data_IF_016559395444
#
_entry.id   IF_016559395444
#
_cell.length_a   1.000
_cell.length_b   1.000
_cell.length_c   1.000
_cell.angle_alpha   90.00
_cell.angle_beta   90.00
_cell.angle_gamma   90.00
#
_symmetry.space_group_name_H-M   'P 1'
#
loop_
_entity.id
_entity.type
_entity.pdbx_description
1 polymer ?
#
# COMPACT_ATOMS: atom_id res chain seq x y z
N UNK A 1 -34.13 -13.47 -10.96
CA UNK A 1 -35.99 -14.35 -11.10
C UNK A 1 -35.82 -14.32 -9.88
N UNK A 2 -36.45 -15.18 -8.75
CA UNK A 2 -37.34 -15.29 -7.49
C UNK A 2 -37.81 -13.67 -6.82
N UNK A 3 -36.96 -13.04 -7.27
CA UNK A 3 -37.17 -11.81 -6.42
C UNK A 3 -38.14 -10.50 -7.56
N UNK A 4 -37.58 -10.84 -8.80
CA UNK A 4 -38.38 -10.12 -10.00
C UNK A 4 -39.83 -11.06 -9.60
N UNK A 5 -40.36 -12.00 -9.75
CA UNK A 5 -41.54 -13.08 -9.47
C UNK A 5 -42.27 -12.44 -8.31
N UNK A 6 -41.53 -12.31 -6.95
CA UNK A 6 -42.48 -12.43 -6.18
C UNK A 6 -42.81 -10.71 -5.80
N UNK A 7 -42.26 -9.64 -6.30
CA UNK A 7 -42.00 -8.27 -6.42
C UNK A 7 -43.24 -7.73 -7.85
N UNK A 8 -43.60 -8.60 -8.65
CA UNK A 8 -44.51 -8.82 -9.66
C UNK A 8 -43.23 -7.13 -10.58
N UNK A 9 -42.02 -7.44 -10.48
CA UNK A 9 -41.27 -6.70 -11.18
C UNK A 9 -40.41 -7.15 -12.76
N UNK A 10 -40.54 -6.25 -13.79
CA UNK A 10 -39.78 -6.78 -14.59
C UNK A 10 -38.17 -6.81 -15.10
N UNK A 11 -37.94 -5.85 -14.40
CA UNK A 11 -36.21 -5.13 -14.44
C UNK A 11 -35.82 -5.84 -13.05
N UNK A 12 -34.62 -5.51 -12.71
CA UNK A 12 -33.58 -5.72 -11.64
C UNK A 12 -32.14 -5.75 -12.05
N UNK A 13 -31.66 -6.00 -10.75
CA UNK A 13 -29.85 -5.06 -11.49
C UNK A 13 -29.47 -5.59 -9.23
N UNK A 14 -28.32 -6.47 -9.33
CA UNK A 14 -27.74 -6.68 -8.42
C UNK A 14 -26.66 -5.89 -8.77
N UNK A 15 -26.05 -5.30 -7.34
CA UNK A 15 -24.86 -4.50 -7.54
C UNK A 15 -23.75 -4.46 -6.29
N UNK A 16 -22.50 -4.48 -6.44
CA UNK A 16 -21.56 -4.42 -5.45
C UNK A 16 -20.75 -3.68 -5.72
N UNK A 17 -19.99 -3.21 -4.36
CA UNK A 17 -18.98 -2.29 -4.18
C UNK A 17 -17.94 -3.25 -4.55
N UNK A 18 -16.53 -2.90 -5.79
CA UNK A 18 -15.57 -3.48 -5.88
C UNK A 18 -14.25 -2.77 -4.83
N UNK A 19 -13.15 -3.28 -4.86
CA UNK A 19 -12.12 -2.85 -4.36
C UNK A 19 -11.81 -1.11 -4.60
N UNK A 20 -11.80 -1.03 -5.71
CA UNK A 20 -11.20 0.03 -6.87
C UNK A 20 -12.83 1.64 -6.13
N UNK A 21 -13.38 1.06 -5.88
CA UNK A 21 -14.68 1.40 -4.90
C UNK A 21 -15.92 1.99 -6.46
N UNK A 22 -16.15 1.46 -7.05
CA UNK A 22 -16.78 1.19 -8.19
C UNK A 22 -18.19 0.51 -7.82
N UNK A 23 -19.38 0.73 -8.30
CA UNK A 23 -20.37 -0.04 -8.63
C UNK A 23 -20.20 -1.03 -9.36
N UNK A 24 -20.40 -2.48 -9.79
CA UNK A 24 -20.44 -3.20 -10.70
C UNK A 24 -21.49 -3.79 -10.53
N UNK A 25 -22.50 -3.34 -11.64
CA UNK A 25 -23.89 -3.91 -12.18
C UNK A 25 -23.94 -5.51 -12.36
N UNK A 26 -24.60 -5.95 -11.71
CA UNK A 26 -24.93 -7.20 -12.67
C UNK A 26 -26.48 -8.23 -13.04
N UNK A 27 -27.09 -7.96 -14.16
CA UNK A 27 -28.58 -7.82 -14.36
C UNK A 27 -29.14 -8.88 -13.90
N UNK A 28 -30.15 -8.82 -13.07
CA UNK A 28 -30.78 -9.91 -12.89
C UNK A 28 -32.28 -10.86 -14.15
N UNK A 29 -31.76 -10.45 -14.95
CA UNK A 29 -32.82 -10.95 -16.12
C UNK A 29 -32.25 -12.77 -16.48
N UNK A 30 -33.87 -13.12 -16.81
CA UNK A 30 -33.71 -14.99 -17.12
C UNK A 30 -32.76 -15.78 -17.76
N UNK A 31 -31.96 -14.71 -18.76
CA UNK A 31 -31.40 -15.73 -19.39
C UNK A 31 -29.80 -15.27 -19.11
N UNK A 32 -28.69 -14.79 -18.08
CA UNK A 32 -28.09 -14.07 -18.06
C UNK A 32 -26.63 -14.94 -17.03
N UNK A 33 -27.29 -15.78 -16.29
CA UNK A 33 -26.51 -16.27 -15.19
C UNK A 33 -26.31 -17.80 -15.14
N UNK A 34 -25.15 -18.48 -15.67
CA UNK A 34 -24.21 -19.86 -15.39
C UNK A 34 -24.25 -20.00 -14.30
N UNK A 35 -23.69 -20.87 -13.61
CA UNK A 35 -23.38 -21.73 -12.17
C UNK A 35 -21.83 -21.22 -11.94
N UNK A 36 -20.39 -20.51 -13.03
CA UNK A 36 -19.67 -20.77 -12.64
C UNK A 36 -19.27 -19.40 -13.31
N UNK A 37 -19.92 -18.46 -13.90
CA UNK A 37 -19.58 -16.92 -14.52
C UNK A 37 -20.15 -16.02 -14.09
N UNK A 38 -19.88 -14.56 -13.71
CA UNK A 38 -20.11 -13.42 -13.64
C UNK A 38 -20.93 -13.36 -14.81
N UNK A 39 -21.83 -12.83 -15.77
CA UNK A 39 -22.17 -12.18 -16.68
C UNK A 39 -21.02 -11.67 -17.49
N UNK A 40 -20.90 -11.74 -18.80
CA UNK A 40 -19.31 -11.58 -19.51
C UNK A 40 -19.74 -9.58 -19.84
N UNK A 41 -20.57 -9.58 -19.66
CA UNK A 41 -20.75 -7.96 -19.52
C UNK A 41 -21.15 -7.46 -18.08
N UNK A 42 -20.91 -7.10 -17.51
CA UNK A 42 -21.09 -6.11 -16.13
C UNK A 42 -21.01 -4.61 -16.63
N UNK A 43 -21.77 -3.78 -15.63
CA UNK A 43 -21.80 -2.37 -15.93
C UNK A 43 -20.91 -2.21 -14.93
N UNK A 44 -19.96 -1.29 -15.11
CA UNK A 44 -19.25 -0.73 -14.24
C UNK A 44 -19.56 0.68 -14.17
N UNK A 45 -19.80 1.39 -12.84
CA UNK A 45 -20.09 2.56 -12.45
C UNK A 45 -18.81 3.01 -11.79
N UNK A 46 -18.09 4.30 -11.91
CA UNK A 46 -17.44 5.32 -11.48
C UNK A 46 -17.97 6.24 -10.16
N UNK A 47 -17.55 6.82 -9.53
CA UNK A 47 -18.14 8.14 -8.66
C UNK A 47 -18.81 9.16 -8.86
N UNK A 48 -18.20 9.59 -10.79
CA UNK A 48 -18.65 10.18 -11.34
C UNK A 48 -20.20 10.20 -12.17
N UNK A 49 -20.31 8.39 -12.10
CA UNK A 49 -21.41 7.79 -12.58
C UNK A 49 -22.86 7.79 -11.11
N UNK A 50 -21.99 7.79 -9.88
CA UNK A 50 -23.34 7.93 -8.83
C UNK A 50 -24.08 8.99 -9.14
N UNK A 51 -24.48 9.55 -10.05
CA UNK A 51 -25.39 10.75 -9.49
C UNK A 51 -26.79 9.67 -10.16
N UNK A 52 -28.03 10.34 -9.45
CA UNK A 52 -29.50 9.83 -9.46
C UNK A 52 -29.16 7.94 -8.58
N UNK A 53 -29.98 7.62 -9.64
CA UNK A 53 -30.62 6.33 -8.31
C UNK A 53 -29.68 4.93 -8.74
N UNK A 54 -28.28 5.75 -9.20
CA UNK A 54 -27.55 4.67 -9.68
C UNK A 54 -26.16 4.38 -8.30
N UNK A 55 -26.63 5.68 -7.49
CA UNK A 55 -25.59 5.62 -6.12
C UNK A 55 -26.48 6.20 -4.70
N UNK A 56 -27.21 6.11 -5.08
CA UNK A 56 -28.26 7.19 -3.75
C UNK A 56 -28.58 6.32 -3.11
N UNK A 57 -28.98 4.75 -2.75
CA UNK A 57 -29.23 4.11 -1.87
C UNK A 57 -27.74 3.87 -0.77
N UNK A 58 -26.69 3.97 -2.20
CA UNK A 58 -25.16 3.24 -1.27
C UNK A 58 -24.48 4.90 -0.50
N UNK A 59 -24.65 5.56 -1.09
CA UNK A 59 -24.26 7.22 -0.13
C UNK A 59 -25.21 7.49 0.62
N UNK A 60 -26.85 7.93 0.24
CA UNK A 60 -27.66 7.47 1.36
C UNK A 60 -27.63 6.88 2.88
N UNK A 61 -27.61 5.71 2.58
CA UNK A 61 -27.24 3.75 3.01
C UNK A 61 -28.51 3.63 4.03
N UNK A 62 -29.88 3.78 2.93
CA UNK A 62 -31.22 3.68 3.09
C UNK A 62 -31.85 3.50 1.87
N UNK A 63 -33.16 2.78 1.60
CA UNK A 63 -33.77 2.13 0.77
C UNK A 63 -34.68 3.52 0.12
N UNK A 64 -34.89 3.52 -1.64
CA UNK A 64 -34.80 4.69 -2.21
C UNK A 64 -36.04 4.10 -3.32
N UNK A 65 -37.23 4.77 -3.31
CA UNK A 65 -38.04 4.32 -4.15
C UNK A 65 -38.40 5.82 -4.60
N UNK A 66 -38.67 5.65 -6.26
CA UNK A 66 -39.27 6.54 -7.39
C UNK A 66 -40.19 6.41 -8.14
N UNK A 67 -40.63 6.67 -8.94
CA UNK A 67 -41.83 6.70 -9.74
C UNK A 67 -41.62 7.13 -11.55
N UNK A 68 -40.40 8.17 -11.02
CA UNK A 68 -39.98 8.05 -12.19
C UNK A 68 -38.82 7.65 -13.25
N UNK A 69 -38.99 8.27 -14.09
CA UNK A 69 -38.10 7.30 -15.68
C UNK A 69 -36.51 7.90 -15.66
N UNK A 70 -36.23 6.88 -15.64
CA UNK A 70 -34.27 6.44 -15.44
C UNK A 70 -34.08 6.04 -16.37
N UNK A 71 -32.71 6.41 -17.18
CA UNK A 71 -31.70 5.42 -18.39
C UNK A 71 -31.20 4.76 -17.93
N UNK A 72 -30.91 3.53 -18.00
CA UNK A 72 -29.92 2.92 -17.96
C UNK A 72 -28.91 2.87 -18.73
N UNK A 73 -27.51 3.17 -17.76
CA UNK A 73 -26.35 4.10 -18.14
C UNK A 73 -26.04 2.19 -19.14
N UNK A 74 -25.89 3.42 -20.79
CA UNK A 74 -25.38 2.48 -21.58
C UNK A 74 -25.93 1.19 -22.67
N UNK A 75 -27.38 1.90 -21.98
CA UNK A 75 -28.73 0.73 -22.76
C UNK A 75 -29.45 2.14 -23.36
N UNK A 76 -30.26 1.74 -24.11
CA UNK A 76 -31.16 2.85 -25.13
C UNK A 76 -32.68 2.56 -24.13
N UNK A 77 -32.84 1.69 -22.84
CA UNK A 77 -33.73 1.14 -22.11
C UNK A 77 -34.19 1.92 -20.99
N UNK A 78 -35.56 2.17 -21.08
CA UNK A 78 -35.51 2.96 -19.62
C UNK A 78 -36.13 2.27 -18.60
N UNK A 79 -36.44 3.00 -17.74
CA UNK A 79 -36.84 1.96 -16.14
C UNK A 79 -37.75 2.93 -15.39
N UNK A 80 -38.47 2.53 -14.86
CA UNK A 80 -39.68 3.40 -14.19
C UNK A 80 -40.11 2.71 -12.92
N UNK A 81 -41.04 3.14 -11.91
CA UNK A 81 -41.39 2.72 -10.44
C UNK A 81 -40.41 2.09 -10.14
N UNK A 82 -39.55 2.32 -9.56
CA UNK A 82 -37.95 1.37 -8.76
C UNK A 82 -37.96 1.30 -7.16
N UNK A 83 -37.50 0.64 -6.61
CA UNK A 83 -37.10 0.25 -5.77
C UNK A 83 -35.52 -0.05 -5.72
N UNK A 84 -34.68 0.79 -4.71
CA UNK A 84 -33.21 0.71 -4.88
C UNK A 84 -32.92 0.42 -2.99
N UNK A 85 -32.84 -0.90 -2.78
CA UNK A 85 -32.24 -1.69 -1.56
C UNK A 85 -30.92 -1.43 -1.17
N UNK A 86 -29.97 -0.96 -0.21
CA UNK A 86 -28.60 -0.76 0.01
C UNK A 86 -28.92 -2.43 0.81
N UNK A 87 -27.02 -3.04 1.00
CA UNK A 87 -26.91 -4.31 1.05
C UNK A 87 -25.75 -3.81 2.05
N UNK A 88 -26.57 -3.43 2.97
CA UNK A 88 -25.48 -3.16 4.23
C UNK A 88 -24.77 -4.22 5.51
N UNK A 89 -23.81 -4.67 5.73
CA UNK A 89 -23.07 -5.39 6.48
C UNK A 89 -22.20 -4.56 7.65
N UNK A 90 -23.11 -4.48 8.63
CA UNK A 90 -22.53 -3.28 10.11
C UNK A 90 -23.00 -1.88 9.70
N UNK A 91 -22.03 -1.13 9.23
CA UNK A 91 -21.94 0.63 9.00
C UNK A 91 -21.66 0.96 7.40
N UNK A 92 -21.13 -0.49 6.76
CA UNK A 92 -20.47 -0.53 6.02
C UNK A 92 -21.33 -1.03 4.20
N UNK A 93 -22.12 -0.16 3.42
CA UNK A 93 -22.52 -0.73 2.62
C UNK A 93 -21.59 -1.47 1.72
N UNK A 94 -21.84 -2.73 0.85
CA UNK A 94 -21.51 -3.17 0.39
C UNK A 94 -22.08 -3.65 -1.21
N UNK A 95 -23.15 -3.07 -1.24
CA UNK A 95 -23.61 -3.16 -2.86
C UNK A 95 -25.05 -2.71 -2.12
N UNK A 96 -26.11 -2.77 -3.76
CA UNK A 96 -27.52 -2.76 -3.66
C UNK A 96 -28.21 -3.45 -4.75
N UNK A 97 -29.31 -3.32 -4.25
CA UNK A 97 -30.54 -4.45 -5.20
C UNK A 97 -31.53 -3.12 -5.98
N UNK A 98 -31.68 -3.06 -7.44
CA UNK A 98 -32.69 -2.25 -7.91
C UNK A 98 -33.54 -3.51 -8.51
N UNK A 99 -35.15 -2.92 -7.90
CA UNK A 99 -35.78 -4.02 -8.88
C UNK A 99 -37.03 -2.74 -9.42
N UNK A 100 -37.29 -2.95 -10.83
CA UNK A 100 -38.14 -1.69 -11.44
C UNK A 100 -39.09 -2.25 -12.11
N UNK A 101 -39.77 -1.91 -12.77
CA UNK A 101 -40.72 -1.69 -13.89
C UNK A 101 -42.11 -2.95 -13.05
N UNK A 102 -42.21 -2.13 -11.60
CA UNK A 102 -43.90 -3.10 -10.92
C UNK A 102 -44.90 -2.09 -11.90
N UNK A 103 -45.95 -2.76 -11.77
CA UNK A 103 -47.23 -2.00 -12.50
C UNK A 103 -47.88 -1.24 -10.99
N UNK A 104 -47.69 -1.41 -10.18
CA UNK A 104 -48.06 -1.25 -9.02
C UNK A 104 -46.87 -0.51 -8.28
N UNK A 105 -47.21 0.47 -6.97
CA UNK A 105 -46.29 1.07 -6.39
C UNK A 105 -45.58 0.51 -5.56
N UNK A 106 -44.23 0.23 -5.40
CA UNK A 106 -43.73 -0.45 -4.23
C UNK A 106 -44.48 0.47 -2.94
N UNK A 107 -44.23 -0.78 -2.34
CA UNK A 107 -45.00 -0.98 -0.44
C UNK A 107 -43.83 -0.81 0.30
N UNK A 108 -44.46 -0.37 1.84
CA UNK A 108 -43.28 -1.18 2.96
C UNK A 108 -43.17 -1.82 2.98
N UNK A 109 -44.55 -3.16 2.59
CA UNK A 109 -43.61 -4.58 2.69
C UNK A 109 -42.98 -4.58 1.47
N UNK A 110 -42.90 -4.40 0.39
CA UNK A 110 -42.21 -4.39 -0.74
C UNK A 110 -40.47 -4.29 -0.07
N UNK A 111 -39.86 -2.74 0.74
CA UNK A 111 -38.79 -2.81 0.87
C UNK A 111 -38.51 -3.75 2.28
N UNK A 112 -39.51 -3.89 3.07
CA UNK A 112 -39.26 -4.94 4.09
C UNK A 112 -38.86 -6.25 3.87
N UNK A 113 -39.28 -6.80 2.69
CA UNK A 113 -38.81 -8.11 1.89
C UNK A 113 -37.85 -7.75 1.49
N UNK A 114 -37.67 -6.82 0.59
CA UNK A 114 -35.71 -6.87 0.12
C UNK A 114 -34.90 -6.39 1.21
N UNK A 115 -35.30 -5.95 1.98
CA UNK A 115 -34.44 -5.53 3.07
C UNK A 115 -34.07 -7.28 4.14
N UNK A 116 -34.87 -7.22 3.94
CA UNK A 116 -34.79 -9.42 4.76
C UNK A 116 -33.85 -10.10 3.44
N UNK A 117 -34.01 -9.64 2.17
CA UNK A 117 -33.18 -10.36 1.60
C UNK A 117 -31.75 -9.26 1.83
N UNK A 118 -31.95 -8.77 1.67
CA UNK A 118 -30.12 -7.59 1.72
C UNK A 118 -29.69 -7.92 2.89
N UNK A 119 -30.28 -7.98 3.55
CA UNK A 119 -29.68 -8.48 5.16
C UNK A 119 -29.35 -10.06 5.13
N UNK A 120 -29.64 -11.08 4.46
CA UNK A 120 -29.03 -12.59 4.52
C UNK A 120 -28.46 -12.40 3.38
N UNK A 121 -28.29 -11.63 2.60
CA UNK A 121 -27.04 -11.88 1.32
C UNK A 121 -25.89 -10.99 2.10
N UNK A 122 -26.19 -10.21 3.07
CA UNK A 122 -25.09 -9.20 3.43
C UNK A 122 -23.73 -9.93 3.71
N UNK A 123 -23.81 -10.88 4.70
CA UNK A 123 -22.48 -11.65 5.26
C UNK A 123 -22.32 -13.09 4.02
N UNK A 124 -23.04 -13.25 3.61
CA UNK A 124 -22.53 -13.80 1.95
C UNK A 124 -21.67 -12.86 1.63
N UNK A 125 -22.46 -12.09 0.98
CA UNK A 125 -21.08 -11.06 -0.24
C UNK A 125 -20.00 -10.58 0.51
N UNK A 126 -20.19 -9.92 1.85
CA UNK A 126 -18.90 -9.63 2.83
C UNK A 126 -17.81 -11.06 2.54
N UNK A 127 -18.25 -11.95 2.69
CA UNK A 127 -17.48 -13.29 2.76
C UNK A 127 -16.64 -13.08 1.29
N UNK A 128 -18.07 -13.25 -0.11
CA UNK A 128 -17.05 -13.43 -1.54
C UNK A 128 -16.31 -12.09 -1.62
N UNK A 129 -16.39 -11.42 -1.57
CA UNK A 129 -15.42 -10.17 -1.77
C UNK A 129 -13.90 -10.05 -0.99
N UNK A 130 -13.95 -10.31 0.08
CA UNK A 130 -13.13 -10.65 1.05
C UNK A 130 -12.09 -11.66 -0.10
N UNK A 131 -12.78 -13.03 -0.05
CA UNK A 131 -11.58 -14.29 -1.00
C UNK A 131 -11.41 -13.31 -2.11
N UNK A 132 -12.10 -12.44 -2.92
CA UNK A 132 -11.24 -12.30 -4.39
C UNK A 132 -10.54 -11.18 -4.15
N UNK A 133 -10.63 -10.32 -2.82
CA UNK A 133 -10.00 -9.10 -2.87
C UNK A 133 -8.28 -10.23 -2.30
N UNK A 134 -8.45 -11.43 -1.84
CA UNK A 134 -7.45 -11.80 -1.21
C UNK A 134 -6.57 -13.07 -2.69
N UNK A 135 -7.60 -13.38 -3.60
CA UNK A 135 -7.41 -13.57 -4.71
C UNK A 135 -6.08 -12.85 -5.77
N UNK A 136 -6.82 -11.55 -5.73
CA UNK A 136 -6.31 -10.65 -5.99
C UNK A 136 -4.69 -10.60 -6.03
N UNK A 137 -5.13 -9.86 -4.61
CA UNK A 137 -3.19 -9.67 -3.83
C UNK A 137 -2.42 -11.17 -4.07
N UNK A 138 -3.13 -12.13 -4.30
CA UNK A 138 -2.30 -13.28 -3.98
C UNK A 138 -1.57 -13.00 -5.64
N UNK A 139 -2.65 -12.94 -6.82
CA UNK A 139 -2.21 -12.68 -8.12
C UNK A 139 -1.16 -12.12 -8.50
N UNK A 140 -1.17 -10.88 -8.17
CA UNK A 140 -0.51 -9.51 -8.03
C UNK A 140 1.21 -9.99 -7.37
N UNK A 141 0.87 -10.40 -6.34
CA UNK A 141 2.12 -10.63 -5.55
C UNK A 141 2.85 -11.54 -6.75
N UNK A 142 2.65 -12.61 -6.95
CA UNK A 142 2.55 -13.66 -7.97
C UNK A 142 3.52 -13.17 -9.04
N UNK A 143 2.65 -12.42 -9.89
CA UNK A 143 2.98 -11.72 -10.98
C UNK A 143 4.21 -10.79 -10.92
N UNK A 144 4.41 -9.92 -9.88
CA UNK A 144 5.52 -9.11 -9.29
C UNK A 144 6.43 -10.43 -9.15
N UNK A 145 6.55 -11.26 -8.20
CA UNK A 145 7.49 -12.02 -8.15
C UNK A 145 8.19 -13.04 -9.31
N UNK A 146 7.14 -13.64 -9.84
CA UNK A 146 7.78 -13.41 -11.55
C UNK A 146 8.41 -12.54 -12.40
N UNK A 147 7.99 -11.02 -12.64
CA UNK A 147 8.91 -10.23 -13.02
C UNK A 147 9.72 -9.99 -12.26
N UNK A 148 10.22 -10.13 -11.09
CA UNK A 148 11.32 -9.64 -10.16
C UNK A 148 12.46 -10.99 -10.56
N UNK A 149 11.79 -12.23 -10.68
CA UNK A 149 12.38 -13.52 -11.19
C UNK A 149 13.46 -13.48 -12.93
N UNK A 150 12.59 -12.80 -13.43
CA UNK A 150 12.88 -12.51 -14.81
C UNK A 150 14.23 -11.18 -15.24
N UNK A 151 14.06 -10.65 -14.40
CA UNK A 151 14.91 -9.15 -14.15
C UNK A 151 16.41 -9.92 -14.04
N UNK A 152 16.82 -10.88 -13.18
CA UNK A 152 18.07 -11.19 -12.77
C UNK A 152 18.22 -12.64 -13.26
N UNK A 153 18.93 -12.98 -14.22
CA UNK A 153 19.76 -14.15 -14.94
C UNK A 153 20.45 -14.11 -13.11
N UNK A 154 20.92 -15.87 -13.77
CA UNK A 154 22.29 -16.71 -13.20
C UNK A 154 23.33 -15.75 -13.20
N UNK A 155 23.69 -15.07 -14.01
CA UNK A 155 25.11 -14.64 -14.17
C UNK A 155 25.16 -13.34 -13.48
N UNK A 156 23.83 -12.11 -13.13
CA UNK A 156 23.98 -11.25 -12.72
C UNK A 156 23.57 -11.62 -11.00
N UNK A 157 22.82 -12.39 -10.36
CA UNK A 157 23.24 -13.09 -9.09
C UNK A 157 24.77 -13.33 -8.45
N UNK A 158 25.45 -14.16 -9.76
CA UNK A 158 26.93 -14.80 -9.05
C UNK A 158 27.40 -13.14 -9.30
N UNK A 159 27.31 -12.38 -9.89
CA UNK A 159 28.02 -11.18 -9.92
C UNK A 159 27.76 -10.46 -8.29
N UNK A 160 26.56 -10.28 -8.49
CA UNK A 160 25.88 -9.80 -6.54
C UNK A 160 26.82 -10.32 -5.82
N UNK A 161 26.45 -11.51 -5.70
CA UNK A 161 27.45 -12.21 -4.60
C UNK A 161 28.92 -12.09 -4.59
N UNK A 162 29.15 -12.36 -5.86
CA UNK A 162 31.00 -11.69 -5.42
C UNK A 162 31.19 -10.65 -4.98
N UNK A 163 30.14 -9.13 -5.77
CA UNK A 163 30.10 -8.15 -4.85
C UNK A 163 29.84 -8.15 -3.59
N UNK A 164 28.94 -8.59 -3.28
CA UNK A 164 28.30 -8.64 -1.63
C UNK A 164 29.51 -9.21 -0.89
N UNK A 165 30.35 -10.19 -0.53
CA UNK A 165 31.76 -10.96 -0.30
C UNK A 165 32.82 -9.72 -0.52
N UNK A 166 33.21 -9.06 -1.61
CA UNK A 166 34.23 -7.72 -1.50
C UNK A 166 33.47 -7.08 -2.97
N UNK A 167 33.51 -5.74 -2.43
CA UNK A 167 32.52 -4.87 -3.60
C UNK A 167 33.78 -4.12 -3.84
N UNK A 168 34.95 -4.36 -4.23
CA UNK A 168 36.00 -3.91 -4.83
C UNK A 168 36.74 -4.80 -5.97
N UNK A 169 36.25 -5.85 -5.88
CA UNK A 169 36.48 -7.21 -6.32
C UNK A 169 36.23 -6.55 -8.25
N UNK A 170 37.70 -6.80 -8.84
CA UNK A 170 37.72 -6.53 -10.05
C UNK A 170 36.38 -7.48 -10.93
N UNK A 171 36.31 -7.00 -12.20
CA UNK A 171 35.82 -8.15 -13.39
C UNK A 171 36.94 -9.15 -13.39
N UNK A 172 38.02 -8.80 -13.69
CA UNK A 172 39.05 -9.69 -14.23
C UNK A 172 39.05 -10.87 -13.05
N UNK A 173 38.92 -10.47 -11.85
CA UNK A 173 38.96 -11.80 -11.11
C UNK A 173 37.78 -12.07 -10.30
N UNK A 174 36.88 -11.66 -11.20
CA UNK A 174 35.73 -12.59 -10.88
C UNK A 174 35.42 -13.88 -12.74
N UNK A 175 35.98 -13.73 -13.87
CA UNK A 175 35.91 -14.36 -14.46
C UNK A 175 36.03 -16.27 -14.46
N UNK A 176 36.40 -16.46 -12.93
CA UNK A 176 36.61 -18.10 -12.43
C UNK A 176 35.39 -18.19 -11.65
N UNK A 177 35.21 -17.21 -11.45
CA UNK A 177 33.66 -17.65 -10.29
C UNK A 177 32.69 -17.24 -11.03
N UNK A 178 32.43 -16.97 -12.43
CA UNK A 178 30.89 -16.40 -13.32
C UNK A 178 30.98 -17.31 -13.93
N UNK A 179 30.01 -18.19 -14.15
CA UNK A 179 29.74 -19.20 -15.46
C UNK A 179 27.98 -18.18 -16.08
N UNK A 180 27.91 -18.68 -17.09
CA UNK A 180 27.13 -18.14 -18.63
C UNK A 180 26.68 -20.04 -17.82
N UNK A 181 25.08 -20.12 -18.73
CA UNK A 181 24.20 -21.20 -18.24
C UNK A 181 24.72 -22.33 -19.18
N UNK A 182 26.04 -22.57 -19.94
CA UNK A 182 26.39 -23.54 -20.63
C UNK A 182 27.32 -23.49 -19.84
N UNK A 183 27.68 -23.21 -18.97
CA UNK A 183 28.95 -23.51 -17.78
C UNK A 183 30.12 -22.97 -18.29
N UNK A 184 30.06 -22.14 -19.39
CA UNK A 184 31.41 -21.35 -19.81
C UNK A 184 31.52 -19.97 -18.74
N UNK A 185 33.04 -20.16 -18.80
CA UNK A 185 33.50 -18.54 -17.72
C UNK A 185 32.58 -17.41 -18.21
N UNK A 186 32.33 -16.52 -18.21
CA UNK A 186 32.58 -15.43 -18.31
C UNK A 186 33.19 -14.42 -18.70
N UNK A 187 33.44 -13.23 -19.94
CA UNK A 187 34.64 -12.79 -19.79
C UNK A 187 34.64 -11.34 -19.17
N UNK A 188 35.54 -10.85 -18.84
CA UNK A 188 35.65 -9.78 -17.93
C UNK A 188 35.37 -8.30 -18.45
N UNK A 189 34.56 -8.45 -19.89
CA UNK A 189 34.07 -7.43 -20.71
C UNK A 189 32.83 -7.51 -20.31
N UNK A 190 31.84 -8.70 -20.33
CA UNK A 190 31.07 -8.94 -20.06
C UNK A 190 30.17 -9.02 -18.57
N UNK A 191 31.37 -9.10 -17.39
CA UNK A 191 31.07 -8.84 -16.39
C UNK A 191 30.98 -7.68 -16.13
N UNK A 192 32.19 -6.66 -16.42
CA UNK A 192 32.30 -5.27 -16.47
C UNK A 192 31.08 -4.95 -17.09
N UNK A 193 30.31 -5.57 -18.00
CA UNK A 193 29.33 -4.23 -18.89
C UNK A 193 27.46 -4.75 -18.27
N UNK A 194 27.96 -6.12 -17.28
CA UNK A 194 26.65 -6.32 -16.50
C UNK A 194 26.59 -5.80 -14.98
N UNK A 195 27.80 -5.01 -14.61
CA UNK A 195 28.17 -4.47 -13.79
C UNK A 195 27.85 -3.31 -13.78
N UNK A 196 28.02 -2.73 -15.08
CA UNK A 196 27.35 -1.03 -15.45
C UNK A 196 26.18 -1.08 -15.29
N UNK A 197 25.07 -2.27 -15.88
CA UNK A 197 23.87 -2.20 -16.58
C UNK A 197 23.12 -2.27 -14.68
N UNK A 198 23.91 -2.79 -13.43
CA UNK A 198 23.45 -3.23 -12.23
C UNK A 198 23.51 -1.48 -11.42
N UNK A 199 24.48 -0.79 -12.22
CA UNK A 199 24.90 0.10 -11.14
C UNK A 199 24.06 1.33 -11.77
N UNK A 200 23.75 1.64 -13.15
CA UNK A 200 22.85 2.60 -14.02
C UNK A 200 21.46 2.40 -13.48
N UNK A 201 20.77 0.67 -13.46
CA UNK A 201 19.42 0.75 -12.71
C UNK A 201 19.33 0.94 -11.54
N UNK A 202 20.24 0.99 -10.70
CA UNK A 202 20.22 1.45 -9.25
C UNK A 202 19.93 -0.13 -8.64
N UNK A 203 20.42 -1.43 -9.47
CA UNK A 203 19.76 -2.23 -8.41
C UNK A 203 21.07 -2.93 -7.65
N UNK A 204 22.33 -2.16 -8.39
CA UNK A 204 23.81 -2.36 -7.44
C UNK A 204 24.07 -0.93 -6.76
N UNK A 205 24.58 -0.66 -5.67
CA UNK A 205 25.20 0.52 -5.08
C UNK A 205 26.88 -0.06 -4.70
N UNK A 206 27.64 0.17 -4.74
CA UNK A 206 29.11 -0.12 -4.20
C UNK A 206 29.22 0.88 -3.28
N UNK A 207 29.57 0.85 -1.98
CA UNK A 207 29.65 1.61 -1.15
C UNK A 207 30.45 0.98 0.08
N UNK A 208 31.38 1.97 0.75
CA UNK A 208 32.07 1.55 1.56
C UNK A 208 31.42 1.07 3.50
N UNK A 209 31.24 0.55 4.28
CA UNK A 209 30.16 0.38 4.91
C UNK A 209 31.03 0.19 6.71
N UNK A 210 30.80 0.78 7.47
CA UNK A 210 31.54 1.06 8.51
C UNK A 210 30.91 -0.34 9.80
N UNK A 211 31.60 -0.48 11.05
CA UNK A 211 31.31 -1.63 11.81
C UNK A 211 31.03 -0.63 13.35
N UNK A 212 29.49 -0.63 12.91
CA UNK A 212 29.35 0.18 14.46
C UNK A 212 29.34 -0.47 15.67
N UNK A 213 29.43 -1.77 15.55
CA UNK A 213 30.13 -1.94 17.23
C UNK A 213 31.28 -1.82 17.07
N UNK A 214 32.25 -1.17 16.71
CA UNK A 214 33.74 -0.76 16.77
C UNK A 214 33.69 0.72 17.39
N UNK A 215 32.27 1.42 16.76
CA UNK A 215 32.35 3.17 16.38
C UNK A 215 31.37 3.31 17.71
N UNK A 216 30.79 2.56 18.02
CA UNK A 216 29.85 2.57 19.41
C UNK A 216 28.48 3.35 19.39
N UNK A 217 28.02 2.85 18.08
CA UNK A 217 26.65 3.58 17.41
C UNK A 217 25.53 2.72 18.43
N UNK A 218 24.76 3.45 18.77
CA UNK A 218 23.27 3.61 19.45
C UNK A 218 22.24 3.08 18.45
N UNK A 219 21.26 2.38 18.79
CA UNK A 219 19.85 2.77 17.76
C UNK A 219 18.56 2.71 18.90
N UNK A 220 17.63 3.03 18.50
CA UNK A 220 15.87 3.01 18.71
C UNK A 220 15.10 2.74 17.22
N UNK A 221 14.49 2.06 17.76
CA UNK A 221 13.16 1.78 17.04
C UNK A 221 12.11 2.44 17.39
N UNK A 222 11.50 3.30 16.77
CA UNK A 222 10.28 4.15 16.57
C UNK A 222 9.10 3.81 15.91
N UNK A 223 7.60 3.28 16.57
CA UNK A 223 6.70 2.97 15.90
C UNK A 223 5.72 4.40 16.25
N UNK A 224 4.58 4.03 14.78
CA UNK A 224 3.94 5.37 14.73
C UNK A 224 2.27 4.67 14.38
N UNK A 225 1.79 5.23 15.75
CA UNK A 225 0.04 5.34 14.87
C UNK A 225 -0.09 6.96 14.57
N UNK A 226 -0.96 6.91 13.32
CA UNK A 226 -1.42 8.17 12.84
C UNK A 226 -2.85 8.13 12.54
N UNK A 227 -3.50 9.11 13.34
CA UNK A 227 -5.29 9.43 12.83
C UNK A 227 -5.44 9.44 11.73
N UNK A 228 -4.52 10.10 10.30
CA UNK A 228 -5.08 10.09 9.22
C UNK A 228 -4.30 9.91 8.43
N UNK A 229 -4.19 8.90 7.66
CA UNK A 229 -3.37 8.40 6.40
C UNK A 229 -2.39 8.82 5.22
N UNK A 230 -3.53 10.35 5.28
CA UNK A 230 -2.80 10.99 4.36
C UNK A 230 -1.35 11.56 4.79
N UNK A 231 -0.99 11.72 5.51
CA UNK A 231 -0.09 12.47 6.53
C UNK A 231 0.89 11.74 5.99
N UNK A 232 0.80 10.25 6.33
CA UNK A 232 1.95 9.15 6.51
C UNK A 232 3.23 9.53 5.36
N UNK A 233 2.77 9.83 4.04
CA UNK A 233 3.89 10.29 2.76
C UNK A 233 4.34 11.56 3.33
N UNK A 234 3.92 12.56 3.58
CA UNK A 234 4.50 13.80 4.21
C UNK A 234 5.29 13.74 5.59
N UNK A 235 5.12 12.65 6.34
CA UNK A 235 5.84 12.24 7.32
C UNK A 235 7.32 11.66 7.46
N UNK A 236 6.82 10.90 6.13
CA UNK A 236 8.34 10.22 5.26
C UNK A 236 9.17 11.10 4.73
N UNK A 237 8.79 12.08 3.92
CA UNK A 237 9.41 12.90 2.80
C UNK A 237 10.27 13.51 4.22
N UNK A 238 9.64 13.91 5.32
CA UNK A 238 10.82 14.77 6.42
C UNK A 238 11.58 14.64 6.98
N UNK A 239 11.75 12.64 6.76
CA UNK A 239 12.83 12.05 7.54
C UNK A 239 13.47 11.02 6.40
N UNK A 240 13.26 11.16 5.19
CA UNK A 240 13.85 10.33 4.16
C UNK A 240 15.65 10.58 4.15
N UNK A 241 15.47 12.06 4.00
CA UNK A 241 17.27 13.05 4.15
C UNK A 241 17.77 12.73 5.33
N UNK A 242 17.25 12.50 6.61
CA UNK A 242 17.66 12.77 7.85
C UNK A 242 18.89 12.00 7.72
N UNK A 243 20.47 12.15 8.37
CA UNK A 243 21.24 11.10 8.18
C UNK A 243 21.13 10.00 9.26
N UNK A 244 20.67 10.17 10.72
CA UNK A 244 19.97 10.10 12.06
C UNK A 244 18.73 8.96 11.60
N UNK A 245 17.99 9.09 10.66
CA UNK A 245 17.01 7.91 10.67
C UNK A 245 17.90 6.98 9.31
N UNK A 246 18.00 5.59 9.39
CA UNK A 246 18.47 4.86 9.06
C UNK A 246 17.38 4.44 8.07
N UNK A 247 16.48 4.15 9.18
CA UNK A 247 15.27 3.15 8.39
C UNK A 247 13.96 3.71 8.51
N UNK A 248 13.31 4.30 7.20
CA UNK A 248 11.63 3.99 7.41
C UNK A 248 10.98 3.02 6.72
N UNK A 249 10.53 2.52 7.43
CA UNK A 249 8.94 1.54 7.01
C UNK A 249 7.86 1.58 7.11
N UNK A 250 6.54 1.69 6.04
CA UNK A 250 5.20 0.91 6.23
C UNK A 250 5.22 -0.93 7.24
N UNK A 251 4.39 -0.58 7.61
CA UNK A 251 4.50 -1.90 8.67
C UNK A 251 2.49 -2.03 8.74
N UNK A 252 2.43 -3.44 8.51
CA UNK A 252 1.20 -3.84 9.11
C UNK A 252 1.12 -3.84 10.52
N UNK A 253 -0.48 -3.82 10.98
CA UNK A 253 -0.85 -4.35 12.36
C UNK A 253 -1.02 -3.17 13.23
N UNK A 254 -1.31 -2.56 14.64
CA UNK A 254 -1.84 -1.69 15.33
C UNK A 254 -0.47 -0.51 15.02
N UNK A 255 0.39 -0.41 14.57
CA UNK A 255 1.30 0.83 14.21
C UNK A 255 1.59 0.91 12.40
N UNK A 256 1.68 1.90 11.79
CA UNK A 256 1.79 1.87 10.54
C UNK A 256 3.01 2.71 10.09
N UNK A 257 3.72 3.09 10.72
CA UNK A 257 5.04 3.30 10.11
C UNK A 257 6.32 3.03 11.52
N UNK A 258 7.13 2.34 10.99
CA UNK A 258 8.67 1.99 11.91
C UNK A 258 9.62 2.69 11.44
N UNK A 259 10.33 3.38 12.15
CA UNK A 259 11.87 4.18 12.13
C UNK A 259 12.65 3.70 12.88
N UNK A 260 13.96 3.59 12.29
CA UNK A 260 15.03 3.56 12.31
C UNK A 260 16.16 4.62 13.02
N UNK A 261 16.41 5.48 14.39
CA UNK A 261 17.07 6.34 14.48
C UNK A 261 18.34 5.28 15.07
N UNK A 262 19.86 6.49 14.80
CA UNK A 262 21.19 6.08 15.09
C UNK A 262 21.67 7.36 15.92
N UNK A 263 22.35 6.79 17.40
CA UNK A 263 23.46 7.99 17.56
C UNK A 263 24.61 7.58 18.63
N UNK A 264 24.93 8.41 19.33
CA UNK A 264 26.16 7.82 20.06
C UNK A 264 26.14 7.63 21.77
N UNK A 265 24.42 7.64 21.79
CA UNK A 265 24.09 7.74 23.49
C UNK A 265 22.38 7.37 23.12
N UNK A 266 22.31 6.50 24.23
CA UNK A 266 20.47 6.74 24.19
C UNK A 266 20.14 7.58 24.25
N UNK A 267 20.75 8.52 25.59
CA UNK A 267 20.02 9.93 25.88
C UNK A 267 20.32 11.14 24.98
N UNK A 268 21.02 11.13 23.55
CA UNK A 268 20.82 11.70 22.07
C UNK A 268 19.88 11.26 21.32
N UNK A 269 19.58 10.05 21.08
CA UNK A 269 18.49 9.58 20.29
C UNK A 269 17.07 9.73 21.26
N UNK A 270 17.30 9.93 22.25
CA UNK A 270 15.76 10.17 22.90
C UNK A 270 15.43 11.39 22.81
N UNK A 271 16.71 12.38 23.18
CA UNK A 271 16.46 13.66 22.90
C UNK A 271 16.11 13.81 21.33
N UNK A 272 16.58 14.06 20.28
CA UNK A 272 15.98 14.00 18.92
C UNK A 272 14.77 12.94 18.75
N UNK A 273 14.24 12.49 19.40
CA UNK A 273 12.91 11.81 19.22
C UNK A 273 11.72 12.63 19.61
N UNK A 274 12.23 12.89 20.85
CA UNK A 274 11.82 13.97 21.60
C UNK A 274 11.38 15.30 21.10
N UNK A 275 12.59 15.62 20.14
CA UNK A 275 12.47 17.51 20.01
C UNK A 275 11.83 17.64 18.57
N UNK A 276 11.89 16.22 17.82
CA UNK A 276 12.30 16.35 16.25
C UNK A 276 11.04 15.90 16.13
N UNK A 277 10.93 14.37 16.17
CA UNK A 277 10.17 13.56 15.50
C UNK A 277 8.45 13.73 16.29
N UNK A 278 8.78 13.73 17.51
CA UNK A 278 7.50 13.74 18.48
C UNK A 278 6.77 15.07 18.95
N UNK A 279 7.62 16.30 18.26
CA UNK A 279 7.05 17.59 18.15
C UNK A 279 5.83 17.69 17.27
N UNK A 280 5.80 16.81 16.32
CA UNK A 280 4.87 16.58 15.43
C UNK A 280 3.46 16.13 16.08
N UNK A 281 2.77 16.00 16.68
CA UNK A 281 2.26 15.30 17.59
C UNK A 281 0.68 15.69 17.26
N UNK A 282 0.24 16.11 16.72
CA UNK A 282 -1.00 16.94 15.84
C UNK A 282 -1.60 15.61 15.12
N UNK A 283 -1.24 14.79 14.43
CA UNK A 283 -1.34 13.48 13.54
C UNK A 283 -0.51 12.17 13.92
N UNK A 284 -0.13 12.13 14.92
CA UNK A 284 0.37 11.21 15.62
C UNK A 284 -0.71 10.87 16.99
N UNK A 285 -1.44 9.91 16.64
CA UNK A 285 -2.26 8.80 17.68
C UNK A 285 -1.87 8.78 18.85
N UNK A 286 -0.16 7.93 18.45
CA UNK A 286 0.87 6.88 19.63
C UNK A 286 1.80 6.83 18.86
N UNK A 287 2.78 6.54 19.40
CA UNK A 287 3.97 6.19 19.43
C UNK A 287 4.62 5.40 20.65
N UNK A 288 5.71 4.62 20.40
CA UNK A 288 6.50 3.31 20.51
C UNK A 288 8.12 3.18 20.57
N UNK A 289 8.94 3.85 21.44
CA UNK A 289 9.84 4.00 20.99
C UNK A 289 10.39 2.66 22.09
N UNK A 290 11.42 1.65 21.06
CA UNK A 290 12.20 1.08 21.80
C UNK A 290 13.74 0.77 21.46
N UNK A 291 14.79 1.01 22.51
CA UNK A 291 16.11 1.01 22.33
C UNK A 291 16.57 -0.13 22.35
N UNK A 292 17.56 -0.44 21.26
CA UNK A 292 18.30 -1.33 21.12
C UNK A 292 19.69 -1.43 22.23
N UNK A 293 19.96 -2.12 22.58
CA UNK A 293 20.53 -2.67 24.05
C UNK A 293 21.81 -3.17 22.60
N UNK A 294 21.75 -3.73 22.03
CA UNK A 294 22.83 -4.14 20.80
C UNK A 294 22.44 -4.25 19.58
N UNK A 295 22.68 -4.19 18.25
CA UNK A 295 22.36 -4.23 17.01
C UNK A 295 23.64 -5.38 16.73
N UNK A 296 23.37 -6.71 16.36
CA UNK A 296 23.47 -8.35 16.84
C UNK A 296 24.26 -8.41 14.63
N UNK A 297 23.12 -7.91 14.35
CA UNK A 297 23.21 -8.33 12.69
C UNK A 297 22.29 -7.38 11.91
N UNK A 298 22.93 -6.22 10.48
CA UNK A 298 24.25 -6.53 10.07
C UNK A 298 25.40 -6.08 11.05
N UNK A 299 26.76 -6.66 11.03
CA UNK A 299 28.17 -6.15 11.38
C UNK A 299 28.45 -4.68 11.24
N UNK A 300 28.32 -4.73 10.05
CA UNK A 300 28.83 -3.67 8.70
C UNK A 300 27.43 -2.88 8.32
N UNK A 301 27.39 -1.43 8.39
CA UNK A 301 26.09 -0.72 7.86
C UNK A 301 27.04 0.62 6.95
N UNK A 302 26.44 0.73 5.74
CA UNK A 302 26.57 1.85 4.76
C UNK A 302 26.09 3.23 5.84
N UNK A 303 26.77 3.75 7.38
CA UNK A 303 26.71 4.94 7.47
C UNK A 303 27.08 6.05 6.74
N UNK A 304 26.20 7.25 6.70
CA UNK A 304 27.02 8.46 6.47
C UNK A 304 27.11 9.30 7.27
N UNK A 305 28.87 9.04 7.39
CA UNK A 305 29.37 9.53 8.24
C UNK A 305 30.13 10.93 7.59
N UNK A 306 29.33 11.96 8.04
CA UNK A 306 29.43 13.52 7.72
C UNK A 306 30.84 13.90 8.62
N UNK A 307 32.46 14.52 7.82
CA UNK A 307 33.16 14.98 8.74
C UNK A 307 32.64 16.62 8.91
N UNK A 308 33.55 16.98 9.57
CA UNK A 308 33.25 18.25 10.12
C UNK A 308 33.22 19.39 8.96
N UNK A 309 33.80 19.08 7.90
CA UNK A 309 34.06 19.69 6.56
C UNK A 309 32.85 20.02 5.26
N UNK A 310 32.29 18.85 5.76
CA UNK A 310 30.94 18.28 4.98
C UNK A 310 29.41 19.29 5.94
N UNK A 311 29.72 19.47 6.91
CA UNK A 311 28.56 20.03 7.87
C UNK A 311 27.89 21.36 6.55
N UNK A 312 28.43 21.40 5.96
CA UNK A 312 27.71 22.80 5.32
C UNK A 312 26.97 23.00 4.30
N UNK A 313 27.21 21.14 3.49
CA UNK A 313 26.28 20.73 2.79
C UNK A 313 24.96 20.33 2.83
N UNK A 314 25.21 19.75 4.68
CA UNK A 314 23.67 18.75 4.43
C UNK A 314 22.99 19.44 5.93
N UNK A 315 23.56 20.80 6.10
CA UNK A 315 23.08 21.40 7.01
C UNK A 315 21.92 22.54 5.60
N UNK A 316 20.76 21.82 5.55
CA UNK A 316 20.11 23.04 5.37
C UNK A 316 20.07 24.05 6.01
N UNK A 317 19.95 25.15 5.79
CA UNK A 317 19.55 26.30 6.72
C UNK A 317 18.81 26.22 7.18
N UNK A 318 17.34 25.64 6.56
CA UNK A 318 15.80 25.66 7.11
C UNK A 318 15.73 24.46 8.14
N UNK A 319 16.84 23.47 8.67
CA UNK A 319 16.48 22.97 9.87
C UNK A 319 16.20 23.49 11.35
N UNK A 320 14.90 23.24 11.45
CA UNK A 320 14.34 24.19 12.58
C UNK A 320 15.13 23.79 13.83
N UNK A 321 15.41 22.83 13.74
CA UNK A 321 15.81 21.80 15.45
C UNK A 321 17.04 22.23 15.42
N UNK A 322 17.99 21.86 14.37
CA UNK A 322 19.19 22.38 14.62
C UNK A 322 19.50 24.04 14.99
N UNK A 323 18.74 25.09 14.60
CA UNK A 323 18.84 26.05 14.31
C UNK A 323 17.76 26.80 15.93
N UNK A 324 17.41 25.84 17.06
CA UNK A 324 16.67 25.88 17.99
C UNK A 324 17.71 25.01 18.74
N UNK A 325 19.21 24.92 19.04
CA UNK A 325 20.31 24.28 19.28
C UNK A 325 19.30 22.61 19.95
N UNK A 326 18.49 22.16 19.47
CA UNK A 326 17.90 21.01 19.98
C UNK A 326 18.50 19.63 19.52
N UNK A 327 19.71 19.71 18.65
CA UNK A 327 20.64 18.67 18.05
C UNK A 327 21.86 19.34 18.01
N UNK A 328 22.99 18.43 18.03
CA UNK A 328 24.28 18.69 17.39
C UNK A 328 24.26 18.55 16.30
N UNK A 329 23.70 18.44 15.27
CA UNK A 329 23.61 18.34 13.52
C UNK A 329 23.44 16.83 13.27
N UNK A 330 23.30 17.21 12.03
CA UNK A 330 23.70 16.12 10.94
C UNK A 330 24.41 14.94 10.86
N UNK A 331 25.93 15.10 11.78
CA UNK A 331 27.06 14.28 12.19
C UNK A 331 26.57 13.42 13.61
N UNK A 332 26.28 12.27 12.80
CA UNK A 332 25.78 10.80 13.73
C UNK A 332 27.29 11.03 14.49
N UNK A 333 28.25 10.98 14.24
CA UNK A 333 29.52 11.16 14.97
C UNK A 333 30.28 12.24 15.84
N UNK A 334 28.96 13.39 15.92
CA UNK A 334 29.63 14.18 16.84
C UNK A 334 29.51 14.08 18.28
N UNK A 335 30.96 14.20 18.41
CA UNK A 335 30.43 14.16 19.93
C UNK A 335 30.45 15.25 20.80
N UNK A 336 29.65 15.42 21.56
CA UNK A 336 29.75 16.94 22.79
C UNK A 336 31.11 16.75 23.05
N UNK A 337 31.76 18.63 22.64
CA UNK A 337 32.78 18.32 22.87
C UNK A 337 32.67 18.73 24.58
N UNK A 338 34.38 18.42 25.11
CA UNK A 338 34.72 18.54 26.18
C UNK A 338 34.05 20.25 26.70
#
# INVERSE_FOLDING_TARGET
DVVLKVLESTYGVFCYLNNDGEIVCLSLEKNSWTEHQLPEKAMILTQDDWKDIWGRSVLEKDPFTSHESFNIPGSKNIIQNLIDVPISHRKTVLGHIIIANKLSKFTEKDISLLETITNYISPLLKLRLKQENTQKKLRESKRALKKYREKFDEVDKQILYQLYLDGRKSPLHMESSVLKANKKKMSHVGIKNRIAKLLDSKTLNIQGNVNFKKIGVKAAFIKFEFENFAFINDFIEKYVHCPRVFMISKITGQFHIIICVMGMSLAEINEFVNQRILEDKKQIKSSSTVFASEMIKPQFFPLKIVGDFYENIYLDKTCKAYSNNLCNGCNVLKFDGN
#
